data_IF_180584356995
#
_entry.id   IF_180584356995
#
_cell.length_a   1.000
_cell.length_b   1.000
_cell.length_c   1.000
_cell.angle_alpha   90.00
_cell.angle_beta   90.00
_cell.angle_gamma   90.00
#
_symmetry.space_group_name_H-M   'P 1'
#
loop_
_entity.id
_entity.type
_entity.pdbx_description
1 polymer ?
#
# COMPACT_ATOMS: atom_id res chain seq x y z
N UNK A 1 -49.51 -50.24 -4.57
CA UNK A 1 -48.89 -50.45 -3.63
C UNK A 1 -47.80 -50.87 -2.77
N UNK A 2 -47.34 -50.28 -3.14
CA UNK A 2 -45.66 -50.12 -2.52
C UNK A 2 -45.54 -47.88 -2.21
N UNK A 3 -45.38 -48.20 -0.35
CA UNK A 3 -44.75 -46.97 -0.03
C UNK A 3 -43.39 -46.78 0.12
N UNK A 4 -43.37 -45.54 -0.69
CA UNK A 4 -41.65 -44.93 -0.71
C UNK A 4 -41.60 -44.21 0.59
N UNK A 5 -40.98 -44.58 1.52
CA UNK A 5 -40.43 -43.63 2.60
C UNK A 5 -39.37 -42.72 1.86
N UNK A 6 -39.72 -41.44 2.17
CA UNK A 6 -38.70 -40.29 1.79
C UNK A 6 -38.13 -39.63 2.97
N UNK A 7 -36.94 -40.48 3.04
CA UNK A 7 -36.02 -39.82 4.47
C UNK A 7 -35.72 -38.36 4.26
N UNK A 8 -36.18 -38.19 5.54
CA UNK A 8 -35.89 -36.40 5.42
C UNK A 8 -34.65 -36.26 6.49
N UNK A 9 -33.08 -36.22 5.67
CA UNK A 9 -32.19 -35.49 6.36
C UNK A 9 -32.05 -34.62 6.81
N UNK A 10 -32.33 -34.40 7.90
CA UNK A 10 -32.46 -32.99 8.61
C UNK A 10 -30.56 -32.75 8.90
N UNK A 11 -30.26 -31.56 7.84
CA UNK A 11 -29.53 -31.09 8.06
C UNK A 11 -29.14 -29.76 9.37
N UNK A 12 -28.54 -30.70 10.49
CA UNK A 12 -28.08 -29.74 11.13
C UNK A 12 -26.95 -28.79 10.98
N UNK A 13 -27.45 -28.13 10.93
CA UNK A 13 -26.75 -26.37 10.36
C UNK A 13 -25.97 -26.28 11.64
N UNK A 14 -24.84 -26.42 12.01
CA UNK A 14 -23.45 -26.28 12.83
C UNK A 14 -23.63 -24.88 12.86
N UNK A 15 -23.48 -24.40 14.04
CA UNK A 15 -23.11 -23.01 13.85
C UNK A 15 -21.97 -22.58 13.65
N UNK A 16 -21.13 -21.84 12.21
CA UNK A 16 -20.38 -21.37 12.15
C UNK A 16 -19.74 -20.32 13.27
N UNK A 17 -18.77 -21.17 13.90
CA UNK A 17 -18.53 -19.92 14.78
C UNK A 17 -17.14 -19.51 14.17
N UNK A 18 -17.34 -18.51 13.44
CA UNK A 18 -16.32 -17.62 12.90
C UNK A 18 -15.42 -16.84 14.03
N UNK A 19 -14.06 -17.96 14.44
CA UNK A 19 -13.94 -16.84 15.21
C UNK A 19 -12.56 -15.62 14.17
N UNK A 20 -13.54 -14.74 14.48
CA UNK A 20 -13.08 -13.55 14.11
C UNK A 20 -11.88 -12.56 14.82
N UNK A 21 -11.26 -13.48 15.89
CA UNK A 21 -10.52 -12.17 16.91
C UNK A 21 -9.25 -13.30 16.89
N UNK A 22 -8.28 -12.39 16.89
CA UNK A 22 -6.80 -13.36 17.13
C UNK A 22 -7.19 -13.61 18.85
N UNK A 23 -6.24 -14.61 18.62
CA UNK A 23 -6.33 -15.28 20.45
C UNK A 23 -5.67 -14.07 21.28
N UNK A 24 -6.36 -14.11 22.53
CA UNK A 24 -6.08 -13.31 23.80
C UNK A 24 -4.10 -13.02 24.01
N UNK A 25 -3.81 -14.45 23.63
CA UNK A 25 -2.07 -14.74 23.50
C UNK A 25 -1.33 -13.48 22.50
N UNK A 26 -1.57 -13.73 21.06
CA UNK A 26 -1.29 -13.22 20.08
C UNK A 26 -1.66 -11.88 20.45
N UNK A 27 -2.96 -11.20 20.54
CA UNK A 27 -2.68 -9.86 20.73
C UNK A 27 -2.34 -9.33 22.09
N UNK A 28 -1.96 -9.89 22.81
CA UNK A 28 -1.43 -9.52 23.91
C UNK A 28 0.06 -9.07 23.99
N UNK A 29 0.39 -10.31 23.37
CA UNK A 29 2.35 -10.03 22.63
C UNK A 29 2.17 -8.74 21.33
N UNK A 30 1.16 -8.51 20.42
CA UNK A 30 0.76 -7.68 20.02
C UNK A 30 0.72 -6.23 20.19
N UNK A 31 0.10 -5.95 21.42
CA UNK A 31 -0.21 -4.63 22.56
C UNK A 31 1.67 -4.50 23.48
N UNK A 32 2.01 -5.50 23.93
CA UNK A 32 3.57 -5.60 24.22
C UNK A 32 4.62 -5.03 22.83
N UNK A 33 4.46 -5.13 21.96
CA UNK A 33 5.20 -5.09 21.07
C UNK A 33 4.70 -3.13 20.51
N UNK A 34 3.51 -3.30 20.55
CA UNK A 34 3.19 -1.64 20.09
C UNK A 34 3.27 -0.52 21.64
N UNK A 35 3.35 -1.39 22.36
CA UNK A 35 3.61 -0.22 23.67
C UNK A 35 5.22 -0.14 23.77
N UNK A 36 6.08 -1.29 23.43
CA UNK A 36 7.80 -1.31 23.32
C UNK A 36 8.40 -0.02 22.44
N UNK A 37 7.57 -0.54 20.82
CA UNK A 37 8.11 0.64 19.62
C UNK A 37 7.43 1.27 19.43
N UNK A 38 6.51 1.71 19.66
CA UNK A 38 5.28 2.64 19.04
C UNK A 38 4.71 3.56 19.81
N UNK A 39 4.73 3.37 20.92
CA UNK A 39 4.51 4.41 21.93
C UNK A 39 2.70 4.71 21.77
N UNK A 40 2.09 6.01 22.06
CA UNK A 40 0.54 5.78 21.84
C UNK A 40 -0.26 5.64 20.26
N UNK A 41 0.56 6.14 19.23
CA UNK A 41 -0.04 6.02 18.24
C UNK A 41 -0.19 4.35 17.69
N UNK A 42 0.90 3.51 18.27
CA UNK A 42 0.67 1.84 17.98
C UNK A 42 -0.30 1.51 18.53
N UNK A 43 -0.24 1.89 19.76
CA UNK A 43 -1.56 1.64 20.76
C UNK A 43 -2.90 1.99 19.95
N UNK A 44 -3.14 3.19 19.75
CA UNK A 44 -4.17 3.55 19.16
C UNK A 44 -4.78 2.84 17.65
N UNK A 45 -3.57 2.28 16.79
CA UNK A 45 -3.56 1.91 15.58
C UNK A 45 -3.92 0.26 15.83
N UNK A 46 -3.39 -0.34 16.77
CA UNK A 46 -4.08 -1.63 17.05
C UNK A 46 -5.13 -2.09 17.86
N UNK A 47 -5.76 -0.64 18.60
CA UNK A 47 -7.02 -0.73 18.70
C UNK A 47 -7.73 -0.57 17.52
N UNK A 48 -7.84 -0.29 17.24
CA UNK A 48 -8.56 0.53 16.32
C UNK A 48 -8.66 -1.08 14.81
N UNK A 49 -7.50 -1.59 14.54
CA UNK A 49 -6.85 -2.61 13.80
C UNK A 49 -7.81 -3.64 14.64
N UNK A 50 -7.77 -4.08 15.77
CA UNK A 50 -8.68 -5.01 16.52
C UNK A 50 -10.31 -4.66 16.31
N UNK A 51 -10.46 -3.75 16.32
CA UNK A 51 -11.89 -3.27 16.49
C UNK A 51 -12.62 -3.29 15.20
N UNK A 52 -12.07 -2.71 14.14
CA UNK A 52 -12.37 -2.59 12.87
C UNK A 52 -12.38 -4.27 11.92
N UNK A 53 -11.26 -5.36 12.37
CA UNK A 53 -11.38 -6.74 12.39
C UNK A 53 -12.20 -7.60 12.64
N UNK A 54 -12.97 -7.27 13.48
CA UNK A 54 -14.04 -8.06 14.20
C UNK A 54 -15.60 -7.14 13.80
N UNK A 55 -15.74 -6.13 12.76
CA UNK A 55 -16.83 -5.39 11.93
C UNK A 55 -17.20 -6.68 10.96
N UNK A 56 -18.40 -6.75 11.28
CA UNK A 56 -19.40 -7.18 9.67
C UNK A 56 -19.48 -6.94 8.46
N UNK A 57 -18.49 -5.25 8.32
CA UNK A 57 -18.56 -4.60 6.65
C UNK A 57 -17.28 -4.89 6.28
N UNK A 58 -17.14 -4.29 4.76
CA UNK A 58 -16.05 -4.43 4.93
C UNK A 58 -15.23 -6.06 4.84
N UNK A 59 -15.86 -6.60 4.91
CA UNK A 59 -15.30 -8.19 4.54
C UNK A 59 -15.01 -8.61 3.29
N UNK A 60 -14.14 -9.24 2.79
CA UNK A 60 -13.64 -9.85 1.64
C UNK A 60 -14.03 -11.68 2.39
N UNK A 61 -15.31 -12.22 1.53
CA UNK A 61 -15.54 -13.71 1.49
C UNK A 61 -13.96 -14.44 0.80
N UNK A 62 -13.73 -15.44 1.91
CA UNK A 62 -12.99 -16.67 1.06
C UNK A 62 -13.03 -16.98 -0.25
N UNK A 63 -12.06 -17.18 -0.93
CA UNK A 63 -12.34 -17.04 -2.54
C UNK A 63 -12.28 -15.86 -3.45
N UNK A 64 -12.89 -14.87 -2.84
CA UNK A 64 -13.51 -13.69 -3.91
C UNK A 64 -11.86 -13.11 -4.47
N UNK A 65 -10.62 -12.99 -4.14
CA UNK A 65 -9.27 -12.48 -4.35
C UNK A 65 -7.97 -13.01 -3.65
N UNK A 66 -8.09 -14.28 -4.66
CA UNK A 66 -6.81 -14.99 -5.34
C UNK A 66 -6.10 -16.02 -3.87
N UNK A 67 -5.88 -14.99 -2.85
CA UNK A 67 -4.79 -15.45 -1.79
C UNK A 67 -5.68 -16.06 -0.66
N UNK A 68 -6.47 -15.26 0.08
CA UNK A 68 -7.04 -14.96 1.35
C UNK A 68 -8.07 -16.33 1.24
N UNK A 69 -7.39 -17.40 2.60
CA UNK A 69 -8.66 -18.55 2.68
C UNK A 69 -9.10 -18.54 4.16
N UNK A 70 -9.42 -17.19 4.66
CA UNK A 70 -10.23 -16.50 5.47
C UNK A 70 -10.87 -15.76 5.47
N UNK A 71 -12.07 -15.53 5.92
CA UNK A 71 -12.95 -13.93 5.75
C UNK A 71 -11.34 -13.46 6.65
N UNK A 72 -11.42 -12.01 5.58
CA UNK A 72 -10.92 -10.64 6.22
C UNK A 72 -11.21 -9.34 5.99
N UNK A 73 -10.88 -8.37 6.79
CA UNK A 73 -11.72 -6.86 7.20
C UNK A 73 -10.28 -5.99 5.97
N UNK A 74 -10.94 -5.70 5.06
CA UNK A 74 -10.72 -5.14 3.94
C UNK A 74 -10.30 -3.18 4.96
N UNK A 75 -10.36 -3.03 6.13
CA UNK A 75 -10.30 -1.69 6.24
C UNK A 75 -9.02 -1.43 7.48
N UNK A 76 -8.13 -2.16 7.17
CA UNK A 76 -6.76 -1.58 7.70
C UNK A 76 -6.03 -0.15 7.33
N UNK A 77 -6.71 0.24 6.05
CA UNK A 77 -6.10 1.45 5.82
C UNK A 77 -6.71 2.59 6.31
N UNK A 78 -7.90 2.42 7.02
CA UNK A 78 -8.85 3.36 7.67
C UNK A 78 -8.16 3.65 9.33
N UNK A 79 -7.61 2.16 10.12
CA UNK A 79 -6.99 2.25 11.21
C UNK A 79 -5.95 3.26 10.92
N UNK A 80 -5.04 3.06 9.94
CA UNK A 80 -3.83 4.01 10.01
C UNK A 80 -4.23 5.10 9.66
N UNK A 81 -4.88 5.80 8.49
CA UNK A 81 -5.01 6.95 8.62
C UNK A 81 -5.69 7.84 9.64
N UNK A 82 -6.78 6.98 10.31
CA UNK A 82 -7.58 7.75 12.06
C UNK A 82 -6.54 8.02 12.64
N UNK A 83 -5.30 6.69 13.29
CA UNK A 83 -4.47 7.16 14.24
C UNK A 83 -3.35 8.20 13.17
N UNK A 84 -3.14 8.38 12.57
CA UNK A 84 -2.31 9.57 12.27
C UNK A 84 -2.89 10.73 12.09
N UNK A 85 -4.42 11.39 11.72
CA UNK A 85 -5.29 12.12 12.07
C UNK A 85 -5.17 12.77 13.41
N UNK A 86 -5.51 11.73 14.40
CA UNK A 86 -5.60 11.83 15.33
C UNK A 86 -4.18 12.50 16.35
N UNK A 87 -3.08 11.89 15.60
CA UNK A 87 -1.52 12.46 16.15
C UNK A 87 -1.91 13.83 15.24
N UNK A 88 -1.80 14.08 14.45
CA UNK A 88 -2.17 15.34 13.75
C UNK A 88 -2.72 16.59 13.97
N UNK A 89 -4.04 16.38 14.47
CA UNK A 89 -4.84 16.86 15.30
C UNK A 89 -4.34 16.95 17.20
N UNK A 90 -3.73 16.18 17.47
CA UNK A 90 -3.84 16.02 18.97
C UNK A 90 -2.04 16.76 19.22
N UNK A 91 -1.39 16.47 18.25
CA UNK A 91 0.05 17.34 18.64
C UNK A 91 0.34 18.42 18.83
N UNK A 92 -0.49 19.46 18.43
CA UNK A 92 -0.49 20.95 19.01
C UNK A 92 -0.62 20.49 20.17
N UNK A 93 -1.94 20.23 20.59
CA UNK A 93 -2.48 20.64 21.93
C UNK A 93 -0.97 19.82 23.43
N UNK A 94 -0.68 19.02 22.80
CA UNK A 94 0.41 18.47 23.82
C UNK A 94 1.65 19.25 23.52
N UNK A 95 1.67 20.27 22.35
CA UNK A 95 2.98 20.66 22.20
C UNK A 95 3.48 21.99 22.91
N UNK A 96 2.11 22.26 23.62
CA UNK A 96 2.23 23.19 25.11
C UNK A 96 3.34 22.60 25.94
N UNK A 97 3.03 21.68 26.26
CA UNK A 97 3.80 20.72 27.39
C UNK A 97 4.79 20.08 26.77
N UNK A 98 5.43 19.41 25.74
CA UNK A 98 6.11 18.86 24.69
C UNK A 98 7.07 19.87 23.87
N UNK A 99 6.76 21.27 23.64
CA UNK A 99 7.02 22.08 22.41
C UNK A 99 8.83 22.42 22.58
N UNK A 100 9.00 22.12 23.59
CA UNK A 100 10.36 21.74 24.51
C UNK A 100 11.40 20.80 23.78
N UNK A 101 10.49 20.12 22.69
CA UNK A 101 11.28 18.98 22.30
C UNK A 101 11.17 18.72 20.76
N UNK A 102 10.15 19.06 20.46
CA UNK A 102 9.96 19.22 18.41
C UNK A 102 9.51 21.17 18.18
N UNK A 103 10.17 21.18 17.59
CA UNK A 103 10.45 22.74 16.52
C UNK A 103 9.69 22.31 15.54
N UNK A 104 8.43 22.16 15.31
CA UNK A 104 7.54 22.01 14.01
C UNK A 104 7.47 23.84 13.27
N UNK A 105 8.13 23.74 12.43
CA UNK A 105 8.07 24.50 11.60
C UNK A 105 6.02 24.78 10.88
N UNK A 106 5.03 25.85 11.12
CA UNK A 106 3.86 25.33 11.23
C UNK A 106 3.90 25.70 9.81
N UNK A 107 4.26 26.15 8.84
CA UNK A 107 4.00 26.26 7.04
C UNK A 107 4.25 25.01 6.60
N UNK A 108 5.03 23.74 7.24
CA UNK A 108 5.40 22.56 6.78
C UNK A 108 4.54 21.58 6.97
N UNK A 109 4.01 21.54 8.41
CA UNK A 109 2.95 21.03 8.98
C UNK A 109 1.96 21.06 8.15
N UNK A 110 1.36 22.20 7.35
CA UNK A 110 -0.04 22.64 7.17
C UNK A 110 -0.05 22.16 5.16
N UNK A 111 1.30 21.72 4.63
CA UNK A 111 1.13 21.18 3.71
C UNK A 111 1.11 20.40 3.72
N UNK A 112 1.75 19.33 4.31
CA UNK A 112 1.84 17.54 4.61
C UNK A 112 0.32 17.44 5.55
N UNK A 113 -0.12 18.14 6.35
CA UNK A 113 -1.76 18.24 6.28
C UNK A 113 -2.53 18.41 5.41
N UNK A 114 -2.43 19.16 4.23
CA UNK A 114 -3.03 19.05 2.85
C UNK A 114 -2.94 17.89 2.09
N UNK A 115 -1.59 17.24 2.14
CA UNK A 115 -1.71 15.80 1.47
C UNK A 115 -2.24 14.98 1.86
N UNK A 116 -2.41 14.79 3.40
CA UNK A 116 -3.47 13.63 3.76
C UNK A 116 -4.60 14.03 3.46
N UNK A 117 -4.87 15.21 3.68
CA UNK A 117 -6.56 15.44 3.18
C UNK A 117 -7.32 15.18 1.97
N UNK A 118 -5.80 15.10 0.56
CA UNK A 118 -5.97 15.00 -0.92
C UNK A 118 -5.71 13.20 -0.83
N UNK A 119 -4.95 12.93 0.16
CA UNK A 119 -4.91 11.63 0.20
C UNK A 119 -5.85 10.73 0.77
N UNK A 120 -6.91 11.05 1.72
CA UNK A 120 -8.10 10.82 2.17
C UNK A 120 -9.39 11.10 1.42
N UNK A 121 -9.59 12.00 0.43
CA UNK A 121 -10.58 11.78 -0.99
C UNK A 121 -10.15 10.49 -1.64
N UNK A 122 -8.85 10.69 -2.12
CA UNK A 122 -8.64 9.68 -3.17
C UNK A 122 -9.02 8.30 -2.43
N UNK A 123 -8.67 7.85 -1.05
CA UNK A 123 -8.77 6.63 -0.43
C UNK A 123 -10.77 6.18 -0.74
N UNK A 124 -11.25 7.54 -0.22
CA UNK A 124 -12.47 7.33 -0.31
C UNK A 124 -13.13 6.91 -1.59
N UNK A 125 -12.83 7.08 -2.46
CA UNK A 125 -13.05 6.32 -4.29
C UNK A 125 -12.49 5.09 -3.76
N UNK A 126 -11.91 4.64 -3.18
CA UNK A 126 -11.46 2.83 -2.33
C UNK A 126 -12.65 2.86 -1.77
N UNK A 127 -13.04 3.13 -0.55
CA UNK A 127 -13.71 2.82 0.35
C UNK A 127 -14.73 2.66 -0.43
N UNK A 128 -15.45 2.71 -1.27
CA UNK A 128 -16.96 2.73 -2.30
C UNK A 128 -16.72 1.52 -2.37
N UNK A 129 -15.00 0.82 -2.85
CA UNK A 129 -15.23 -0.44 -3.48
C UNK A 129 -15.35 -1.05 -2.20
N UNK A 130 -14.33 -1.37 -1.07
CA UNK A 130 -14.60 -1.79 0.00
C UNK A 130 -15.89 -2.50 0.84
N UNK A 131 -16.79 -0.75 0.52
CA UNK A 131 -17.94 -1.30 1.32
C UNK A 131 -18.71 -1.72 0.43
N UNK A 132 -18.74 -2.11 -1.17
CA UNK A 132 -19.34 -2.52 -2.21
C UNK A 132 -20.60 -2.07 -2.85
N UNK A 133 -20.03 -0.59 -2.65
CA UNK A 133 -21.12 0.66 -3.75
C UNK A 133 -21.21 0.35 -5.10
N UNK A 134 -20.37 -0.46 -5.69
CA UNK A 134 -20.84 -1.18 -6.79
C UNK A 134 -20.44 -0.01 -8.09
N UNK A 135 -19.06 1.23 -7.76
CA UNK A 135 -18.30 1.62 -8.55
C UNK A 135 -17.26 1.16 -9.99
N UNK A 136 -18.07 1.37 -11.30
CA UNK A 136 -17.50 0.76 -11.93
C UNK A 136 -16.11 1.21 -12.05
N UNK A 137 -15.29 0.02 -12.57
CA UNK A 137 -13.34 0.54 -13.12
C UNK A 137 -13.21 2.52 -13.45
N UNK A 138 -13.88 2.49 -14.21
CA UNK A 138 -13.90 3.49 -15.19
C UNK A 138 -14.55 4.76 -14.42
N UNK A 139 -15.72 4.03 -14.06
CA UNK A 139 -16.02 5.68 -12.88
C UNK A 139 -14.88 6.18 -11.38
N UNK A 140 -14.36 4.95 -11.24
CA UNK A 140 -13.18 5.22 -10.36
C UNK A 140 -11.88 5.70 -10.90
N UNK A 141 -11.61 5.45 -12.09
CA UNK A 141 -10.53 6.32 -13.06
C UNK A 141 -10.84 8.02 -12.92
N UNK A 142 -12.44 7.89 -13.09
CA UNK A 142 -12.47 9.36 -13.53
C UNK A 142 -12.56 10.46 -12.44
N UNK A 143 -13.12 9.67 -11.04
CA UNK A 143 -13.38 10.36 -10.29
C UNK A 143 -11.86 10.33 -9.73
N UNK A 144 -10.81 9.55 -9.26
CA UNK A 144 -9.37 9.74 -9.45
C UNK A 144 -8.65 10.94 -9.85
N UNK A 145 -9.08 11.23 -11.59
CA UNK A 145 -8.74 12.16 -12.41
C UNK A 145 -9.04 13.47 -11.79
N UNK A 146 -10.40 13.56 -11.34
CA UNK A 146 -11.09 14.77 -11.33
C UNK A 146 -10.65 15.23 -10.14
N UNK A 147 -11.13 14.32 -8.44
CA UNK A 147 -9.76 14.57 -7.52
C UNK A 147 -8.60 15.44 -7.54
N UNK A 148 -7.78 14.20 -8.39
CA UNK A 148 -6.41 14.89 -8.19
C UNK A 148 -6.25 16.41 -9.14
N UNK A 149 -6.82 16.91 -9.95
CA UNK A 149 -6.67 17.42 -11.15
C UNK A 149 -7.29 18.83 -10.19
N UNK A 150 -8.54 18.83 -9.60
CA UNK A 150 -9.01 19.84 -8.41
C UNK A 150 -8.25 20.07 -7.52
N UNK A 151 -6.98 19.02 -7.11
CA UNK A 151 -6.11 18.98 -5.87
C UNK A 151 -5.40 20.08 -6.33
N UNK A 152 -4.27 19.79 -7.38
CA UNK A 152 -3.36 20.62 -7.68
C UNK A 152 -4.21 22.08 -8.31
N UNK A 153 -4.83 21.65 -8.81
CA UNK A 153 -5.58 23.52 -9.05
C UNK A 153 -6.09 24.17 -8.23
N UNK A 154 -6.59 24.01 -6.77
CA UNK A 154 -6.48 24.34 -5.41
C UNK A 154 -4.55 24.38 -5.14
N UNK A 155 -4.09 23.52 -5.01
CA UNK A 155 -2.79 24.01 -4.26
C UNK A 155 -1.51 23.34 -5.50
N UNK A 156 -1.17 24.58 -6.17
CA UNK A 156 -0.24 24.07 -7.34
C UNK A 156 0.97 24.37 -6.70
N UNK A 157 1.59 24.82 -5.69
CA UNK A 157 2.75 24.54 -5.06
C UNK A 157 2.91 22.75 -4.47
N UNK A 158 1.78 21.48 -4.62
CA UNK A 158 2.39 20.44 -4.80
C UNK A 158 2.61 19.63 -6.33
N UNK A 159 2.48 20.71 -7.00
CA UNK A 159 3.11 20.08 -8.52
C UNK A 159 4.47 19.53 -8.33
N UNK A 160 4.89 18.99 -9.21
CA UNK A 160 6.84 18.73 -9.12
C UNK A 160 7.12 19.51 -10.03
N UNK A 161 8.34 20.30 -9.89
CA UNK A 161 9.22 21.16 -10.47
C UNK A 161 9.94 20.44 -11.71
N UNK A 162 9.01 20.25 -12.65
CA UNK A 162 9.74 19.54 -14.04
C UNK A 162 10.35 20.12 -14.93
N UNK A 163 10.53 21.51 -14.31
CA UNK A 163 11.78 22.41 -15.09
C UNK A 163 13.51 21.69 -14.98
N UNK A 164 13.12 20.97 -14.07
CA UNK A 164 14.45 20.39 -13.59
C UNK A 164 14.93 19.10 -14.57
N UNK A 165 14.24 18.84 -15.44
CA UNK A 165 13.81 17.68 -16.64
C UNK A 165 14.67 18.86 -18.16
N UNK A 166 15.62 18.84 -18.13
CA UNK A 166 16.43 19.44 -19.46
C UNK A 166 16.12 19.33 -21.02
N UNK A 167 15.32 18.38 -20.87
CA UNK A 167 15.21 17.77 -22.43
C UNK A 167 13.74 18.11 -22.73
N UNK A 168 12.72 18.74 -21.96
CA UNK A 168 11.39 18.82 -22.41
C UNK A 168 10.92 20.06 -21.90
N UNK A 169 12.01 20.93 -21.23
CA UNK A 169 11.56 22.22 -20.82
C UNK A 169 10.04 23.22 -20.49
N UNK A 170 10.36 23.83 -22.29
CA UNK A 170 9.26 23.84 -22.51
C UNK A 170 7.70 23.91 -22.78
N UNK A 171 7.46 22.41 -22.44
CA UNK A 171 6.33 21.65 -22.94
C UNK A 171 5.97 21.71 -21.61
N UNK A 172 7.22 21.25 -20.86
CA UNK A 172 6.72 20.66 -19.17
C UNK A 172 6.36 21.73 -18.47
N UNK A 173 6.50 22.96 -18.76
CA UNK A 173 6.28 24.56 -17.90
C UNK A 173 5.10 25.10 -18.20
N UNK A 174 4.43 24.07 -19.24
CA UNK A 174 2.84 24.89 -19.55
C UNK A 174 2.25 24.05 -18.41
N UNK A 175 1.45 24.54 -17.50
CA UNK A 175 0.79 24.77 -16.65
C UNK A 175 -0.05 23.48 -16.47
N UNK A 176 -0.82 23.52 -17.76
CA UNK A 176 -2.19 22.44 -17.94
C UNK A 176 -1.37 20.99 -18.12
N UNK A 177 -0.29 21.34 -18.94
CA UNK A 177 0.58 19.78 -19.07
C UNK A 177 0.96 18.94 -17.75
N UNK A 178 1.50 20.42 -17.14
CA UNK A 178 2.38 20.09 -15.47
C UNK A 178 1.40 19.14 -14.81
N UNK A 179 -0.30 19.76 -14.36
CA UNK A 179 -1.25 19.19 -14.16
C UNK A 179 -1.73 17.93 -14.49
N UNK A 180 -1.83 17.71 -15.71
CA UNK A 180 -2.42 16.60 -16.43
C UNK A 180 -1.40 15.43 -16.22
N UNK A 181 0.18 15.48 -16.45
CA UNK A 181 1.15 14.47 -16.50
C UNK A 181 1.22 14.47 -14.40
N UNK A 182 1.65 14.85 -13.79
CA UNK A 182 1.12 14.66 -12.16
C UNK A 182 -0.01 13.85 -11.61
N UNK A 183 -1.57 14.37 -12.75
CA UNK A 183 -2.40 13.41 -11.97
C UNK A 183 -2.46 12.04 -12.54
N UNK A 184 -1.93 11.97 -13.46
CA UNK A 184 -1.79 11.09 -14.39
C UNK A 184 -0.73 9.95 -13.32
N UNK A 185 0.35 10.20 -13.21
CA UNK A 185 0.98 9.96 -12.19
C UNK A 185 0.59 9.22 -10.92
N UNK A 186 0.20 10.07 -10.69
CA UNK A 186 -0.69 10.06 -8.80
C UNK A 186 -2.01 9.01 -9.28
N UNK A 187 -2.95 9.03 -10.52
CA UNK A 187 -3.75 7.68 -10.57
C UNK A 187 -3.17 6.57 -11.17
N UNK A 188 -2.09 6.54 -11.84
CA UNK A 188 -1.29 5.54 -12.27
C UNK A 188 -1.08 4.75 -11.03
N UNK A 189 -0.10 5.76 -10.28
CA UNK A 189 0.69 4.86 -8.77
C UNK A 189 -0.69 4.49 -7.81
N UNK A 190 -1.56 5.37 -8.00
CA UNK A 190 -2.44 4.90 -6.87
C UNK A 190 -3.21 3.73 -7.32
N UNK A 191 -3.13 3.66 -8.45
CA UNK A 191 -3.93 1.58 -8.61
C UNK A 191 -2.62 1.10 -8.64
N UNK A 192 -1.46 0.97 -8.95
CA UNK A 192 -0.25 0.28 -8.74
C UNK A 192 -0.16 -0.35 -7.39
N UNK A 193 -0.38 0.84 -6.32
CA UNK A 193 -0.11 0.31 -4.83
C UNK A 193 -1.51 -0.38 -4.77
N UNK A 194 -2.87 -0.41 -4.93
CA UNK A 194 -3.90 -1.21 -4.84
C UNK A 194 -3.58 -2.47 -5.76
N UNK A 195 -2.64 -2.81 -6.92
CA UNK A 195 -2.41 -3.75 -7.87
C UNK A 195 -1.54 -4.77 -6.67
N UNK A 196 -0.65 -4.39 -6.02
CA UNK A 196 0.24 -4.72 -5.22
C UNK A 196 -0.42 -4.76 -3.32
N UNK A 197 -1.17 -4.82 -3.19
CA UNK A 197 -2.09 -5.01 -1.54
C UNK A 197 -2.33 -6.00 -1.81
N UNK A 198 -1.88 -7.54 -2.45
CA UNK A 198 -2.60 -8.53 -2.41
C UNK A 198 -1.98 -9.96 -1.54
N UNK A 199 -0.35 -9.37 -1.19
CA UNK A 199 0.39 -10.31 -0.10
C UNK A 199 0.64 -9.55 1.20
N UNK A 200 0.40 -10.43 2.30
CA UNK A 200 0.26 -10.10 3.92
C UNK A 200 1.85 -9.24 4.05
N UNK A 201 2.15 -7.55 4.22
CA UNK A 201 2.71 -6.86 4.66
C UNK A 201 3.64 -6.38 3.23
N UNK A 202 3.18 -6.57 1.94
CA UNK A 202 4.09 -6.15 0.91
C UNK A 202 3.85 -5.02 0.76
N UNK A 203 2.43 -4.42 0.32
CA UNK A 203 2.26 -2.61 0.52
C UNK A 203 2.93 -1.82 1.81
N UNK A 204 2.48 -2.43 2.95
CA UNK A 204 2.88 -1.98 4.16
C UNK A 204 4.89 -1.73 4.47
N UNK A 205 5.44 -2.63 4.13
CA UNK A 205 6.73 -2.56 4.42
C UNK A 205 7.01 -1.93 3.08
N UNK A 206 6.39 -1.62 2.11
CA UNK A 206 7.06 -0.58 0.92
C UNK A 206 7.01 1.05 1.61
N UNK A 207 5.52 1.06 1.89
CA UNK A 207 5.55 2.48 2.64
C UNK A 207 5.99 2.71 3.78
N UNK A 208 6.11 1.77 4.90
CA UNK A 208 7.00 2.10 5.78
C UNK A 208 8.47 2.40 5.81
N UNK A 209 9.43 1.62 4.43
CA UNK A 209 10.59 2.29 3.85
C UNK A 209 10.97 3.34 3.52
N UNK A 210 10.05 3.76 2.67
CA UNK A 210 9.26 5.09 1.93
C UNK A 210 9.73 5.98 3.00
N UNK A 211 8.41 6.21 3.47
CA UNK A 211 8.38 7.36 4.83
C UNK A 211 9.37 7.12 5.75
N UNK A 212 10.18 6.37 6.63
CA UNK A 212 10.99 5.89 6.97
C UNK A 212 12.71 6.86 6.20
N UNK A 213 12.56 6.75 5.09
CA UNK A 213 13.59 7.18 4.10
C UNK A 213 13.47 8.96 4.43
N UNK A 214 11.97 9.56 3.98
CA UNK A 214 11.60 10.49 4.05
C UNK A 214 12.11 11.02 5.46
N UNK A 215 11.66 10.17 6.43
CA UNK A 215 11.59 11.14 7.90
C UNK A 215 13.19 11.21 8.05
N UNK A 216 14.01 10.13 7.52
CA UNK A 216 15.45 10.67 8.05
C UNK A 216 16.01 11.51 7.47
N UNK A 217 15.23 12.29 5.79
CA UNK A 217 15.63 12.77 5.28
C UNK A 217 15.03 14.11 5.74
N UNK A 218 14.19 13.89 6.02
CA UNK A 218 13.34 15.90 7.05
C UNK A 218 13.51 15.70 8.27
N UNK A 219 13.65 15.21 9.27
CA UNK A 219 13.26 14.94 10.39
C UNK A 219 11.78 15.34 10.63
N UNK A 220 11.00 15.27 9.94
CA UNK A 220 9.46 15.29 10.19
C UNK A 220 8.51 14.20 10.66
N UNK A 221 8.10 14.67 11.98
CA UNK A 221 7.38 13.75 13.03
C UNK A 221 6.29 12.98 12.68
N UNK A 222 5.63 13.67 11.36
CA UNK A 222 4.47 12.98 10.82
C UNK A 222 4.95 11.74 9.91
N UNK A 223 6.14 11.91 9.66
CA UNK A 223 6.81 10.70 8.76
C UNK A 223 6.56 9.47 9.31
N UNK A 224 7.03 9.83 11.11
CA UNK A 224 7.30 8.49 11.96
C UNK A 224 6.20 8.23 12.37
N UNK A 225 5.11 9.39 12.53
CA UNK A 225 3.96 8.87 12.95
C UNK A 225 3.09 7.84 12.10
N UNK A 226 3.37 7.82 10.73
CA UNK A 226 2.77 6.83 9.02
C UNK A 226 3.82 5.77 9.49
N UNK A 227 5.06 5.73 9.91
CA UNK A 227 5.96 4.69 10.08
C UNK A 227 5.33 3.53 10.76
N UNK A 228 5.41 4.21 12.23
CA UNK A 228 4.70 3.82 13.25
C UNK A 228 3.37 2.86 13.71
N UNK A 229 2.30 3.72 12.58
CA UNK A 229 0.76 3.60 12.04
C UNK A 229 1.09 2.30 11.37
N UNK A 230 1.68 2.09 10.21
CA UNK A 230 2.00 1.27 9.08
C UNK A 230 2.58 -0.03 9.96
N UNK A 231 3.72 -0.01 10.56
CA UNK A 231 4.56 -0.77 11.06
C UNK A 231 3.49 -1.50 12.15
N UNK A 232 2.74 -0.81 12.92
CA UNK A 232 1.80 -1.95 13.64
C UNK A 232 1.02 -2.28 12.80
N UNK A 233 0.54 -2.01 11.72
CA UNK A 233 -0.52 -2.84 10.84
C UNK A 233 0.43 -3.80 9.97
N UNK A 234 1.51 -3.95 9.87
CA UNK A 234 2.06 -4.75 9.26
C UNK A 234 2.31 -6.33 10.08
N UNK A 235 2.49 -5.47 11.43
CA UNK A 235 2.94 -6.65 12.77
C UNK A 235 1.08 -7.65 12.31
N UNK A 236 0.19 -6.85 13.19
CA UNK A 236 -0.99 -8.00 12.89
C UNK A 236 -1.61 -7.87 11.49
N UNK A 237 -0.88 -7.56 10.55
CA UNK A 237 -1.55 -8.13 8.85
C UNK A 237 -0.77 -9.62 8.86
N UNK A 238 0.49 -9.61 8.94
CA UNK A 238 1.48 -10.73 9.21
C UNK A 238 1.34 -11.75 9.70
N UNK A 239 0.85 -11.52 11.32
CA UNK A 239 0.89 -12.58 12.53
C UNK A 239 -1.10 -12.91 12.54
N UNK A 240 -1.60 -12.24 11.79
CA UNK A 240 -3.65 -12.52 12.02
C UNK A 240 -3.58 -13.49 10.49
N UNK A 241 -2.81 -12.52 9.57
CA UNK A 241 -3.59 -12.40 8.32
C UNK A 241 -5.20 -11.91 7.92
N UNK A 242 -5.62 -11.54 9.00
CA UNK A 242 -7.28 -11.14 9.54
C UNK A 242 -7.58 -9.56 8.96
N UNK A 243 -7.25 -8.99 8.31
CA UNK A 243 -7.01 -7.67 8.02
C UNK A 243 -6.15 -7.00 7.11
N UNK A 244 -6.68 -6.55 5.62
CA UNK A 244 -5.84 -6.05 4.69
C UNK A 244 -5.65 -4.47 4.81
N UNK A 245 -5.53 -3.86 4.08
CA UNK A 245 -4.92 -2.56 4.33
C UNK A 245 -6.11 -2.02 3.67
N UNK A 246 -7.02 -2.81 2.01
CA UNK A 246 -8.12 -2.44 1.43
C UNK A 246 -7.54 -1.12 0.38
N UNK A 247 -8.85 -1.42 -0.57
CA UNK A 247 -9.03 -0.05 -1.48
C UNK A 247 -8.88 1.34 -0.67
N UNK A 248 -9.08 1.12 0.27
CA UNK A 248 -9.16 3.03 0.94
C UNK A 248 -7.60 3.43 1.15
N UNK A 249 -7.00 2.19 1.77
CA UNK A 249 -5.35 2.63 2.46
C UNK A 249 -4.57 2.12 1.03
N UNK A 250 -4.71 1.47 0.46
CA UNK A 250 -3.53 1.37 -0.99
C UNK A 250 -3.59 2.56 -1.39
N UNK A 251 -5.28 3.06 -2.32
CA UNK A 251 -5.24 4.40 -2.50
C UNK A 251 -4.61 5.75 -1.79
N UNK A 252 -5.03 5.52 -0.77
CA UNK A 252 -4.74 6.83 0.24
C UNK A 252 -3.32 6.59 0.48
N UNK A 253 -2.45 5.86 0.51
CA UNK A 253 -0.89 5.66 1.24
C UNK A 253 -0.29 5.63 -0.59
N UNK A 254 -0.37 5.13 -1.65
CA UNK A 254 -0.15 5.25 -2.75
C UNK A 254 -0.01 6.84 -3.32
N UNK A 255 -1.63 7.67 -2.59
CA UNK A 255 -1.65 9.22 -3.21
C UNK A 255 -0.62 10.08 -2.17
N UNK A 256 -0.25 9.73 -1.21
CA UNK A 256 0.58 10.11 0.19
C UNK A 256 2.25 9.61 -0.50
N UNK A 257 2.15 8.74 -0.83
CA UNK A 257 3.89 8.29 -1.36
C UNK A 257 4.10 9.22 -2.70
N UNK A 258 3.01 9.57 -3.56
CA UNK A 258 3.34 10.57 -5.10
C UNK A 258 3.48 12.17 -4.55
N UNK A 259 2.61 12.39 -3.68
CA UNK A 259 2.54 13.83 -3.36
C UNK A 259 3.95 14.00 -2.42
N UNK A 260 4.22 13.04 -1.03
CA UNK A 260 5.73 13.70 -0.57
C UNK A 260 6.79 13.36 -1.23
N UNK A 261 6.18 12.64 -2.58
CA UNK A 261 7.84 12.09 -3.82
C UNK A 261 7.78 13.49 -4.25
N UNK A 262 7.01 14.12 -4.75
CA UNK A 262 6.85 15.35 -5.50
C UNK A 262 7.58 16.65 -4.49
N UNK A 263 7.23 16.22 -3.23
CA UNK A 263 7.55 17.45 -2.39
C UNK A 263 9.35 17.52 -2.41
N UNK A 264 9.65 16.52 -1.58
CA UNK A 264 11.20 15.96 -1.51
C UNK A 264 11.53 16.42 -2.70
N UNK A 265 11.26 16.11 -3.73
CA UNK A 265 11.95 16.52 -5.38
C UNK A 265 12.02 17.62 -5.50
N UNK A 266 11.13 18.71 -4.89
CA UNK A 266 11.29 20.35 -4.88
C UNK A 266 12.19 20.99 -4.64
N UNK A 267 12.49 19.88 -2.92
CA UNK A 267 12.88 20.54 -2.19
C UNK A 267 14.54 20.44 -1.69
N UNK A 268 14.71 19.21 -2.01
CA UNK A 268 15.99 18.22 -2.20
C UNK A 268 16.66 17.95 -3.34
N UNK A 269 17.96 17.72 -3.63
CA UNK A 269 18.67 17.67 -4.89
C UNK A 269 18.67 16.16 -4.74
N UNK A 270 17.76 15.25 -5.65
CA UNK A 270 17.21 13.82 -4.85
C UNK A 270 17.09 13.14 -6.44
N UNK A 271 18.00 12.09 -6.62
CA UNK A 271 17.35 11.62 -8.12
C UNK A 271 16.27 10.69 -8.06
N UNK A 272 15.64 11.12 -9.25
CA UNK A 272 14.46 10.49 -9.53
C UNK A 272 14.32 8.90 -9.51
N UNK A 273 15.83 8.38 -9.85
CA UNK A 273 15.83 6.91 -9.83
C UNK A 273 15.83 6.85 -8.28
N UNK A 274 16.05 7.18 -7.51
CA UNK A 274 16.35 6.58 -6.14
C UNK A 274 14.33 6.68 -5.78
N UNK A 275 13.85 7.36 -5.76
CA UNK A 275 12.06 7.19 -5.98
C UNK A 275 11.51 5.84 -6.91
N UNK A 276 12.28 5.76 -7.90
CA UNK A 276 12.05 4.30 -8.80
C UNK A 276 12.35 3.11 -8.24
N UNK A 277 13.34 3.48 -7.28
CA UNK A 277 14.37 2.62 -6.90
C UNK A 277 13.52 1.63 -5.58
N UNK A 278 12.98 2.51 -4.78
CA UNK A 278 11.88 2.68 -3.25
C UNK A 278 10.54 1.80 -3.72
N UNK A 279 10.20 2.06 -4.87
CA UNK A 279 9.01 1.77 -5.27
C UNK A 279 8.79 1.08 -6.72
N UNK A 280 10.11 0.13 -6.80
CA UNK A 280 10.20 -0.59 -8.38
C UNK A 280 9.30 -1.78 -7.91
N UNK A 281 9.41 -2.29 -7.19
CA UNK A 281 8.09 -3.33 -7.31
C UNK A 281 6.61 -3.17 -7.97
N UNK A 282 6.06 -1.96 -7.01
CA UNK A 282 4.54 -1.71 -7.88
C UNK A 282 4.76 -0.32 -9.13
N UNK A 283 5.87 0.23 -9.08
CA UNK A 283 6.16 0.46 -10.90
C UNK A 283 5.99 -0.56 -11.80
N UNK A 284 7.12 -1.56 -11.64
CA UNK A 284 7.61 -2.49 -13.05
C UNK A 284 6.16 -3.25 -12.62
N UNK A 285 5.57 -3.58 -11.70
CA UNK A 285 3.84 -4.86 -11.77
C UNK A 285 3.17 -3.97 -12.08
N UNK A 286 2.60 -2.94 -12.75
CA UNK A 286 1.76 -2.08 -13.18
C UNK A 286 1.86 -2.32 -14.42
N UNK A 287 3.24 -1.69 -15.22
CA UNK A 287 3.64 -1.71 -16.25
C UNK A 287 3.81 -3.13 -16.93
N UNK A 288 3.98 -3.84 -16.42
CA UNK A 288 3.91 -5.16 -16.70
C UNK A 288 2.70 -6.02 -17.23
N UNK A 289 1.78 -5.77 -16.13
CA UNK A 289 0.84 -6.17 -15.87
C UNK A 289 -0.30 -5.63 -17.31
N UNK A 290 -0.20 -4.38 -17.02
CA UNK A 290 -0.76 -3.58 -18.51
C UNK A 290 -0.46 -3.86 -19.66
N UNK A 291 1.10 -4.03 -20.15
CA UNK A 291 2.01 -4.45 -21.25
C UNK A 291 1.22 -5.94 -21.49
N UNK A 292 1.42 -7.05 -20.41
CA UNK A 292 0.44 -8.37 -21.11
C UNK A 292 -1.36 -8.59 -21.43
N UNK A 293 -1.69 -7.16 -20.50
CA UNK A 293 -3.26 -7.35 -21.07
C UNK A 293 -3.57 -6.61 -22.56
N UNK A 294 -2.71 -6.02 -23.00
CA UNK A 294 -2.15 -5.21 -24.10
C UNK A 294 -2.42 -6.19 -25.37
N UNK A 295 -1.45 -6.98 -25.06
CA UNK A 295 -0.76 -7.86 -25.98
C UNK A 295 -1.85 -8.96 -25.78
N UNK A 296 -2.45 -9.11 -24.84
CA UNK A 296 -3.48 -10.82 -24.87
C UNK A 296 -4.60 -9.78 -25.31
N UNK A 297 -4.70 -8.42 -25.85
CA UNK A 297 -6.37 -8.33 -26.18
C UNK A 297 -7.04 -7.35 -25.37
N UNK A 298 -6.56 -7.68 -24.10
CA UNK A 298 -7.88 -7.52 -23.01
C UNK A 298 -7.36 -6.17 -22.51
N UNK A 299 -8.46 -5.39 -21.96
CA UNK A 299 -8.87 -4.50 -21.28
C UNK A 299 -8.31 -4.43 -20.45
N UNK A 300 -7.28 -3.03 -20.52
CA UNK A 300 -6.02 -2.96 -19.05
C UNK A 300 -6.90 -2.45 -17.80
N UNK A 301 -8.06 -2.20 -17.46
CA UNK A 301 -8.66 -2.03 -17.02
C UNK A 301 -9.50 -3.06 -15.90
N UNK A 302 -9.20 -3.99 -16.39
CA UNK A 302 -10.07 -5.37 -16.08
C UNK A 302 -9.00 -6.25 -15.03
N UNK A 303 -9.04 -6.41 -13.71
CA UNK A 303 -8.63 -7.16 -12.69
C UNK A 303 -8.46 -8.32 -13.23
N UNK A 304 -7.15 -9.24 -13.13
CA UNK A 304 -6.96 -10.36 -13.04
C UNK A 304 -5.82 -10.91 -11.97
N UNK A 305 -5.70 -12.21 -12.06
CA UNK A 305 -4.95 -12.44 -11.03
C UNK A 305 -3.19 -12.77 -11.68
N UNK A 306 -2.97 -12.12 -12.60
CA UNK A 306 -1.58 -12.56 -13.04
C UNK A 306 -0.77 -12.00 -12.55
N UNK A 307 -0.66 -11.27 -11.35
CA UNK A 307 0.48 -10.91 -10.67
C UNK A 307 2.09 -11.84 -9.82
N UNK A 308 2.96 -11.33 -10.04
CA UNK A 308 3.89 -12.06 -9.97
C UNK A 308 3.74 -12.59 -8.56
N UNK A 309 3.18 -11.37 -7.14
CA UNK A 309 3.05 -12.04 -5.76
C UNK A 309 1.87 -13.37 -5.99
N UNK A 310 0.98 -13.40 -6.59
CA UNK A 310 0.42 -14.76 -6.60
C UNK A 310 1.27 -15.73 -7.70
N UNK A 311 1.97 -15.78 -7.84
CA UNK A 311 2.84 -16.77 -8.97
C UNK A 311 3.96 -17.27 -7.87
N UNK A 312 4.83 -16.16 -7.31
CA UNK A 312 5.48 -16.61 -6.18
C UNK A 312 5.00 -17.36 -4.47
N UNK A 313 3.75 -17.13 -4.19
CA UNK A 313 2.71 -17.30 -3.37
C UNK A 313 1.95 -18.50 -3.60
N UNK A 314 1.80 -19.03 -4.85
CA UNK A 314 1.75 -20.27 -5.38
C UNK A 314 2.82 -21.40 -5.34
N UNK A 315 3.94 -20.74 -5.79
CA UNK A 315 5.20 -21.70 -5.72
C UNK A 315 5.82 -22.28 -4.32
N UNK A 316 5.38 -20.99 -3.56
CA UNK A 316 5.78 -21.12 -1.96
C UNK A 316 5.19 -22.02 -1.28
N UNK A 317 3.37 -21.85 -1.86
CA UNK A 317 2.37 -23.00 -1.42
C UNK A 317 2.59 -24.56 -1.14
N UNK A 318 3.16 -24.72 -2.06
CA UNK A 318 4.24 -25.88 -2.13
C UNK A 318 5.36 -26.55 -1.05
N UNK A 319 5.58 -25.44 -0.54
CA UNK A 319 6.31 -25.85 0.47
C UNK A 319 6.27 -25.41 1.76
N UNK A 320 5.51 -24.72 1.99
CA UNK A 320 4.79 -24.01 3.23
C UNK A 320 3.30 -25.15 3.70
N UNK A 321 3.35 -25.84 4.06
CA UNK A 321 1.96 -26.06 4.49
C UNK A 321 0.72 -25.25 5.22
N UNK A 322 1.19 -24.20 5.47
CA UNK A 322 0.77 -22.44 6.18
C UNK A 322 0.50 -21.74 4.84
N UNK A 323 -0.91 -21.95 4.13
CA UNK A 323 -0.58 -20.17 3.21
C UNK A 323 -0.67 -19.21 3.96
N UNK A 324 -0.90 -19.02 5.54
CA UNK A 324 -0.56 -17.43 6.09
C UNK A 324 0.90 -17.43 5.62
N UNK A 325 1.79 -17.83 6.57
CA UNK A 325 3.69 -18.46 6.29
C UNK A 325 3.64 -18.19 4.50
N UNK A 326 3.13 -18.50 3.96
CA UNK A 326 3.24 -18.47 2.51
C UNK A 326 3.69 -17.20 1.93
N UNK A 327 2.02 -16.60 2.11
CA UNK A 327 1.43 -15.70 2.08
C UNK A 327 2.74 -14.28 2.63
N UNK A 328 2.95 -14.11 4.03
CA UNK A 328 3.66 -13.40 4.56
C UNK A 328 5.43 -13.20 4.06
N UNK A 329 5.98 -14.34 3.19
CA UNK A 329 6.92 -15.13 3.32
C UNK A 329 6.88 -14.07 1.42
N UNK A 330 6.18 -14.07 0.70
CA UNK A 330 5.35 -13.38 -0.43
C UNK A 330 5.98 -12.36 -0.35
N UNK A 331 4.85 -11.29 0.47
CA UNK A 331 5.06 -9.86 0.73
C UNK A 331 6.62 -9.40 1.28
N UNK A 332 6.85 -10.56 2.35
CA UNK A 332 8.52 -9.88 2.84
C UNK A 332 9.59 -9.97 1.54
N UNK A 333 9.68 -10.87 0.91
CA UNK A 333 10.43 -11.38 -0.31
C UNK A 333 10.52 -9.98 -1.29
N UNK A 334 9.01 -9.88 -1.75
CA UNK A 334 8.80 -8.99 -3.00
C UNK A 334 9.46 -7.37 -1.97
N UNK A 335 8.79 -7.01 -0.99
CA UNK A 335 9.15 -5.06 -0.40
C UNK A 335 10.70 -5.47 -0.16
N UNK A 336 11.31 -6.87 0.34
CA UNK A 336 12.32 -6.56 1.01
C UNK A 336 13.72 -6.19 -0.42
N UNK A 337 13.26 -7.47 -1.64
CA UNK A 337 14.00 -6.61 -3.01
C UNK A 337 13.57 -5.14 -3.51
N UNK A 338 12.20 -4.73 -3.03
CA UNK A 338 12.12 -3.37 -3.68
C UNK A 338 12.66 -2.39 -2.65
N UNK A 339 12.26 -2.08 -1.66
CA UNK A 339 12.31 -0.86 -1.24
C UNK A 339 13.29 -1.00 0.34
N UNK A 340 13.37 -2.50 1.30
CA UNK A 340 14.37 -2.52 2.13
C UNK A 340 15.98 -2.28 1.77
N UNK A 341 16.21 -3.23 0.52
CA UNK A 341 17.80 -2.45 -0.12
C UNK A 341 17.95 -1.27 -0.28
N UNK A 342 17.15 -0.24 -0.83
CA UNK A 342 17.36 0.93 -0.81
C UNK A 342 17.58 1.67 0.19
N UNK A 343 16.46 1.29 1.65
CA UNK A 343 16.75 2.03 2.46
C UNK A 343 18.00 1.91 3.26
N UNK A 344 18.85 0.48 3.19
CA UNK A 344 20.01 -0.50 3.41
C UNK A 344 20.85 0.70 3.18
N UNK A 345 20.71 0.36 1.66
CA UNK A 345 21.98 1.07 0.68
C UNK A 345 22.21 3.21 1.35
N UNK A 346 20.87 3.89 1.26
CA UNK A 346 20.66 4.81 1.76
C UNK A 346 21.31 5.15 3.25
N UNK A 347 21.00 4.45 4.20
CA UNK A 347 20.93 4.43 5.57
C UNK A 347 22.36 4.12 6.17
N UNK A 348 23.19 3.01 5.04
CA UNK A 348 24.56 2.86 5.34
C UNK A 348 25.52 3.55 4.51
N UNK A 349 24.74 5.13 4.04
CA UNK A 349 25.58 5.89 3.14
C UNK A 349 26.50 5.04 1.98
N UNK A 350 26.54 4.00 1.68
CA UNK A 350 26.71 3.38 0.30
C UNK A 350 26.66 4.15 -0.90
N UNK A 351 24.80 4.91 -0.95
CA UNK A 351 24.99 5.46 -2.17
C UNK A 351 24.21 6.83 -1.58
N UNK A 352 24.59 8.03 -1.95
CA UNK A 352 24.04 8.91 -1.94
C UNK A 352 22.78 9.47 -2.57
N UNK A 353 22.18 10.72 -2.22
CA UNK A 353 20.40 10.30 -2.95
C UNK A 353 20.10 11.37 -4.03
N UNK A 354 21.76 12.03 -4.81
CA UNK A 354 21.90 12.11 -5.65
C UNK A 354 22.91 11.85 -6.70
N UNK A 355 22.91 10.54 -6.40
CA UNK A 355 24.11 9.61 -6.85
C UNK A 355 23.14 8.55 -8.25
N UNK A 356 23.57 8.90 -9.90
CA UNK A 356 23.54 8.15 -10.62
C UNK A 356 23.71 6.70 -10.38
N UNK A 357 24.22 6.29 -9.49
CA UNK A 357 23.92 4.25 -9.25
C UNK A 357 22.63 4.06 -9.16
N UNK A 358 21.90 4.70 -8.50
CA UNK A 358 20.33 4.63 -8.20
C UNK A 358 19.45 4.28 -9.71
N UNK A 359 19.92 4.70 -10.36
CA UNK A 359 19.64 3.94 -11.93
C UNK A 359 19.85 2.65 -12.39
N UNK A 360 21.06 2.19 -12.26
CA UNK A 360 21.34 0.92 -12.34
C UNK A 360 20.59 -0.21 -10.97
N UNK A 361 20.51 0.29 -9.91
CA UNK A 361 20.29 0.20 -8.89
C UNK A 361 18.52 -0.95 -9.29
N UNK A 362 17.57 0.90 -10.02
CA UNK A 362 16.64 0.38 -10.67
C UNK A 362 16.20 -0.56 -11.58
N UNK A 363 17.36 -0.25 -12.14
CA UNK A 363 17.14 -1.26 -13.26
C UNK A 363 17.32 -3.06 -13.02
N UNK A 364 18.72 -2.88 -12.11
CA UNK A 364 18.52 -4.49 -11.66
C UNK A 364 17.56 -5.15 -11.02
N UNK A 365 16.73 -4.13 -10.72
CA UNK A 365 15.08 -4.70 -9.41
C UNK A 365 14.63 -5.17 -10.48
N UNK A 366 14.51 -4.16 -11.34
CA UNK A 366 13.32 -4.53 -12.77
C UNK A 366 13.86 -5.77 -13.30
N UNK A 367 15.19 -5.96 -13.85
CA UNK A 367 15.60 -7.37 -13.97
C UNK A 367 14.89 -8.57 -13.24
N UNK A 368 15.50 -8.03 -12.04
CA UNK A 368 15.06 -9.15 -11.30
C UNK A 368 13.50 -9.37 -11.14
N UNK A 369 13.00 -8.39 -11.25
CA UNK A 369 11.19 -8.98 -11.11
C UNK A 369 10.62 -9.40 -12.43
N UNK A 370 10.88 -9.52 -13.55
CA UNK A 370 11.01 -9.25 -14.61
C UNK A 370 11.05 -11.19 -14.81
N UNK A 371 12.46 -11.38 -14.54
CA UNK A 371 12.88 -12.74 -14.31
C UNK A 371 12.20 -13.45 -13.61
N UNK A 372 11.69 -13.43 -12.75
CA UNK A 372 11.16 -13.89 -11.38
C UNK A 372 9.30 -14.25 -12.24
N UNK A 373 9.22 -13.01 -12.39
CA UNK A 373 7.76 -13.26 -13.32
C UNK A 373 8.32 -14.65 -14.04
N UNK A 374 8.73 -14.29 -15.40
CA UNK A 374 8.72 -14.79 -16.09
C UNK A 374 9.45 -16.25 -15.76
N UNK A 375 9.67 -17.01 -14.94
CA UNK A 375 10.13 -17.93 -14.94
C UNK A 375 9.28 -18.65 -13.43
N UNK A 376 8.39 -18.16 -12.73
CA UNK A 376 7.42 -18.83 -11.66
C UNK A 376 6.04 -19.17 -12.91
N UNK A 377 5.51 -17.98 -13.80
CA UNK A 377 5.10 -18.32 -14.84
C UNK A 377 4.66 -19.66 -15.58
N UNK A 378 5.84 -19.88 -15.87
CA UNK A 378 5.97 -20.47 -16.81
C UNK A 378 6.05 -22.44 -15.94
N UNK A 379 6.31 -22.23 -14.94
CA UNK A 379 6.09 -23.54 -13.93
C UNK A 379 4.82 -23.76 -13.53
N UNK A 380 3.66 -22.50 -13.39
CA UNK A 380 2.41 -22.62 -13.62
C UNK A 380 2.27 -23.27 -14.10
N UNK A 381 2.19 -23.21 -15.81
CA UNK A 381 1.59 -23.76 -16.88
C UNK A 381 1.61 -25.20 -16.89
N UNK A 382 3.13 -25.88 -16.31
CA UNK A 382 3.50 -27.19 -16.45
C UNK A 382 2.42 -27.85 -15.66
N UNK A 383 2.30 -27.53 -14.52
CA UNK A 383 1.79 -28.49 -13.40
C UNK A 383 0.32 -28.35 -13.55
N UNK A 384 -0.57 -27.93 -14.34
CA UNK A 384 -1.91 -27.73 -15.02
C UNK A 384 -2.23 -29.19 -16.38
N UNK A 385 -1.01 -29.77 -16.71
CA UNK A 385 -0.64 -30.68 -17.65
C UNK A 385 -0.74 -31.76 -17.00
N UNK A 386 -0.55 -32.09 -16.00
CA UNK A 386 -0.37 -33.27 -15.71
C UNK A 386 -1.16 -33.89 -14.21
#
# INVERSE_FOLDING_TARGET
RVATQVKLVSATVLPHKSERVASPLVLSGLVILAVLFGGLISVVTLALLYWLSSRPFGVDREGKHGISQKDSSRLGGIAIFISVLLFSVGAPWLSDSVALLIELDGDEIDSIRGYHWLACMIGLVGLADDVNLGLKPMQRMLLLFAISIAGFIWAPEWLPDLNRFSVYSELLTIPLVTIMLSAFVLVGFTNATNMVDGANGLLGIIATAFFLFVYLLTNEPLYWALVLAISTFILFNIVTGRIFMGDFGAYAIGALIVLVSYQVFNTQAVSIWLFASFLSYPCVEIIRVMTLRILQEKSPIISDNNHLHNFLHQFLLVRFESPLVANSITGLFLACLSSVIPLVLYTTNLVGISSALWEWIFATQTGTFLLLAFFLSNRGATSQTD
#
